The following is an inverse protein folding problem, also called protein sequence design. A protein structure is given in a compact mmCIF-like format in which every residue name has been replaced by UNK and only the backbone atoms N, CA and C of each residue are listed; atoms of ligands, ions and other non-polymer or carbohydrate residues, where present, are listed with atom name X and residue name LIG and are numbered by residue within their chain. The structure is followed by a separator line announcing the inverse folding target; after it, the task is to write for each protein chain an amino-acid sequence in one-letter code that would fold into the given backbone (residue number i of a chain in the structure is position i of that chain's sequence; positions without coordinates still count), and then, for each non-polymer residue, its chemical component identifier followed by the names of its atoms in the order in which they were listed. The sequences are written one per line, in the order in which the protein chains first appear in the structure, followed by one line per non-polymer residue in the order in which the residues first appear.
data_IF_153285658631
#
_entry.id   IF_153285658631
#
_cell.length_a   1.000
_cell.length_b   1.000
_cell.length_c   1.000
_cell.angle_alpha   90.00
_cell.angle_beta   90.00
_cell.angle_gamma   90.00
#
_symmetry.space_group_name_H-M   'P 1'
#
loop_
_entity.id
_entity.type
_entity.pdbx_description
1 polymer ?
#
# COMPACT_ATOMS: atom_id res chain seq x y z
N UNK A 1 -1.57 -14.29 10.99
CA UNK A 1 -1.10 -13.37 10.18
C UNK A 1 -2.51 -12.89 9.70
N UNK A 2 -2.77 -12.07 9.38
CA UNK A 2 -4.06 -11.34 8.40
C UNK A 2 -3.09 -11.20 6.94
N UNK A 3 -4.40 -11.28 6.19
CA UNK A 3 -3.71 -11.44 4.60
C UNK A 3 -3.54 -9.71 4.19
N UNK A 4 -3.93 -8.93 4.75
CA UNK A 4 -3.10 -7.49 4.91
C UNK A 4 -1.77 -7.28 4.64
N UNK A 5 -1.25 -8.32 5.83
CA UNK A 5 -0.10 -8.68 6.46
C UNK A 5 1.00 -8.51 5.44
N UNK A 6 0.77 -9.59 4.46
CA UNK A 6 1.53 -10.00 3.43
C UNK A 6 1.72 -8.55 2.44
N UNK A 7 0.71 -7.38 2.23
CA UNK A 7 1.28 -6.22 1.66
C UNK A 7 1.69 -5.38 2.10
N UNK A 8 3.46 -5.00 1.26
CA UNK A 8 3.84 -3.57 1.77
C UNK A 8 3.37 -2.20 1.53
N UNK A 9 3.34 -1.46 2.60
CA UNK A 9 2.75 -0.29 3.07
C UNK A 9 3.84 0.77 3.36
N UNK A 10 3.71 1.87 2.33
CA UNK A 10 4.96 2.87 2.47
C UNK A 10 3.89 4.04 2.68
N UNK A 11 4.47 5.15 3.16
CA UNK A 11 4.05 6.66 3.38
C UNK A 11 5.30 7.54 2.44
N UNK A 12 4.76 8.16 1.92
CA UNK A 12 6.19 9.36 1.25
C UNK A 12 5.32 10.45 1.14
N UNK A 13 6.12 11.75 1.05
CA UNK A 13 5.99 12.79 1.24
C UNK A 13 6.06 13.27 -0.34
N UNK A 14 4.90 14.41 -0.66
CA UNK A 14 4.94 14.77 -2.36
C UNK A 14 5.24 16.16 -1.95
N UNK A 15 5.99 17.13 -2.63
CA UNK A 15 6.31 18.01 -2.69
C UNK A 15 5.31 18.98 -3.91
N UNK A 16 4.94 18.28 -5.46
CA UNK A 16 4.03 18.49 -5.53
C UNK A 16 2.28 18.79 -4.97
N UNK A 17 1.96 17.77 -4.36
CA UNK A 17 1.03 17.78 -3.07
C UNK A 17 1.42 18.53 -1.86
N UNK A 18 2.20 18.63 -1.69
CA UNK A 18 2.52 19.40 -0.47
C UNK A 18 1.80 18.67 0.82
N UNK A 19 1.84 17.01 0.54
CA UNK A 19 1.35 16.13 1.72
C UNK A 19 1.90 15.05 1.32
N UNK A 20 1.40 14.01 2.27
CA UNK A 20 1.64 12.54 2.62
C UNK A 20 0.86 11.54 1.04
N UNK A 21 1.58 10.92 0.87
CA UNK A 21 0.84 9.83 0.30
C UNK A 21 1.23 8.36 0.45
N UNK A 22 0.38 7.89 0.72
CA UNK A 22 -0.19 6.36 0.75
C UNK A 22 0.06 5.50 -0.22
N UNK A 23 0.94 4.57 -0.25
CA UNK A 23 0.98 3.56 -1.35
C UNK A 23 1.01 1.81 -0.84
N UNK A 24 0.50 1.17 -1.68
CA UNK A 24 0.52 -0.31 -1.24
C UNK A 24 0.22 -1.03 -2.99
N UNK A 25 1.89 -0.95 -3.76
CA UNK A 25 1.36 -1.06 -5.46
C UNK A 25 1.44 -2.60 -5.78
N UNK A 26 1.46 -3.86 -4.70
CA UNK A 26 0.45 -4.69 -4.95
C UNK A 26 -0.68 -5.17 -4.67
N UNK A 27 -1.50 -4.05 -4.52
CA UNK A 27 -2.92 -4.51 -4.38
C UNK A 27 -3.32 -2.95 -5.54
N UNK A 28 -3.00 -1.88 -5.40
CA UNK A 28 -3.34 -0.82 -6.16
C UNK A 28 -1.53 -0.32 -7.28
N UNK A 29 -1.88 -0.74 -8.35
CA UNK A 29 -0.48 -0.38 -8.51
C UNK A 29 -0.54 0.87 -9.72
N UNK A 30 -1.65 1.53 -9.72
CA UNK A 30 -2.15 2.82 -10.09
C UNK A 30 -1.07 3.88 -9.65
N UNK A 31 -1.15 4.32 -8.30
CA UNK A 31 -0.34 5.08 -7.73
C UNK A 31 -0.53 5.39 -6.47
N UNK A 32 -0.74 6.29 -5.69
CA UNK A 32 -1.15 6.82 -4.29
C UNK A 32 -2.39 6.75 -4.13
N UNK A 33 -2.95 5.83 -3.17
CA UNK A 33 -4.48 5.47 -2.55
C UNK A 33 -4.60 6.28 -1.40
N UNK A 34 -3.99 6.99 -0.84
CA UNK A 34 -4.67 8.31 -0.03
C UNK A 34 -3.82 9.34 0.49
N UNK A 35 -4.05 10.92 0.86
CA UNK A 35 -3.45 11.31 0.65
C UNK A 35 -3.57 12.13 2.37
N UNK A 36 -2.96 12.55 3.07
CA UNK A 36 -3.17 13.07 4.51
C UNK A 36 -1.81 14.21 4.71
N UNK A 37 -2.30 15.63 5.67
CA UNK A 37 -1.12 16.32 6.39
C UNK A 37 -0.25 15.97 7.51
N UNK A 38 -0.44 14.68 7.63
CA UNK A 38 0.21 14.18 8.83
C UNK A 38 0.62 12.52 8.28
N UNK A 39 2.05 11.83 8.71
CA UNK A 39 2.62 10.77 7.80
C UNK A 39 1.50 9.54 8.71
N UNK A 40 1.46 10.15 9.95
CA UNK A 40 0.95 8.50 11.02
C UNK A 40 -0.36 8.11 10.65
N UNK A 41 -0.94 9.51 10.38
CA UNK A 41 -2.53 9.87 9.96
C UNK A 41 -2.98 8.97 8.72
N UNK A 42 -1.93 9.41 7.59
CA UNK A 42 -1.99 8.89 6.39
C UNK A 42 -1.29 7.15 6.79
N UNK A 43 -1.08 6.52 6.99
CA UNK A 43 -0.60 5.31 7.49
C UNK A 43 -1.59 4.30 7.77
N UNK A 44 -2.58 4.85 9.15
CA UNK A 44 -3.60 4.44 9.82
C UNK A 44 -4.63 4.43 8.66
N UNK A 45 -4.68 5.48 7.89
CA UNK A 45 -5.69 5.38 6.67
C UNK A 45 -5.24 4.41 5.78
N UNK A 46 -4.34 4.23 5.41
CA UNK A 46 -3.78 3.59 4.43
C UNK A 46 -3.99 2.32 4.69
N UNK A 47 -3.69 1.66 6.20
CA UNK A 47 -3.88 0.55 6.22
C UNK A 47 -5.35 -0.39 6.55
N UNK A 48 -6.31 0.63 6.71
CA UNK A 48 -7.66 0.68 6.87
C UNK A 48 -8.51 0.14 5.31
N UNK A 49 -7.53 1.24 4.32
CA UNK A 49 -8.01 0.85 2.83
C UNK A 49 -7.60 -0.43 2.41
N UNK A 50 -6.43 -0.93 2.90
CA UNK A 50 -5.93 -1.98 2.03
C UNK A 50 -6.53 -3.49 2.90
N UNK A 51 -6.60 -2.90 4.08
CA UNK A 51 -7.93 -4.37 5.04
C UNK A 51 -9.27 -4.11 3.53
N UNK A 52 -9.93 -2.89 3.84
CA UNK A 52 -11.19 -3.07 2.79
C UNK A 52 -11.36 -3.48 1.37
N UNK A 53 -9.98 -3.86 0.99
CA UNK A 53 -10.17 -4.00 -0.42
C UNK A 53 -9.60 -5.41 -0.34
N UNK A 54 -8.92 -5.97 0.05
CA UNK A 54 -8.74 -7.29 0.84
C UNK A 54 -9.94 -8.33 1.23
N UNK A 55 -10.87 -7.43 1.77
CA UNK A 55 -12.53 -8.41 2.26
C UNK A 55 -13.15 -7.85 1.09
N UNK A 56 -12.88 -6.95 0.24
CA UNK A 56 -14.01 -7.11 -1.08
C UNK A 56 -13.70 -8.06 -2.14
N UNK A 57 -12.44 -8.32 -2.25
CA UNK A 57 -11.95 -9.33 -3.59
C UNK A 57 -12.42 -10.35 -2.49
N UNK A 58 -12.17 -10.77 -1.66
CA UNK A 58 -12.44 -12.08 -0.60
C UNK A 58 -13.91 -12.31 -0.72
N UNK A 59 -15.13 -11.53 -0.71
CA UNK A 59 -15.84 -11.13 -0.59
C UNK A 59 -17.06 -11.72 -2.46
N UNK A 60 -15.94 -11.10 -3.13
CA UNK A 60 -16.32 -11.29 -4.79
C UNK A 60 -15.90 -12.67 -5.32
N UNK A 61 -14.98 -13.37 -3.78
CA UNK A 61 -14.47 -14.57 -5.11
C UNK A 61 -13.01 -14.33 -5.42
N UNK A 62 -12.33 -13.21 -5.49
CA UNK A 62 -10.88 -13.45 -6.32
C UNK A 62 -10.02 -13.48 -5.41
N UNK A 63 -8.92 -13.99 -6.54
CA UNK A 63 -7.58 -14.41 -5.68
C UNK A 63 -6.73 -12.63 -5.04
N UNK A 64 -6.18 -13.22 -4.08
CA UNK A 64 -5.85 -11.91 -3.80
C UNK A 64 -4.31 -11.63 -4.70
N UNK A 65 -4.47 -10.45 -5.12
CA UNK A 65 -3.09 -9.78 -6.39
C UNK A 65 -1.62 -10.82 -5.27
N UNK A 66 -0.47 -11.03 -6.31
CA UNK A 66 0.54 -11.77 -6.00
C UNK A 66 1.49 -10.18 -5.20
N UNK A 67 2.13 -11.13 -4.21
CA UNK A 67 3.09 -9.72 -3.38
C UNK A 67 4.46 -9.86 -4.24
N UNK A 68 4.83 -8.73 -5.19
CA UNK A 68 5.76 -8.56 -5.50
C UNK A 68 6.88 -7.50 -5.94
N UNK A 69 6.02 -6.32 -4.70
CA UNK A 69 6.96 -5.30 -4.27
C UNK A 69 7.95 -5.89 -2.88
N UNK A 70 8.99 -6.02 -3.50
CA UNK A 70 10.49 -6.40 -2.44
C UNK A 70 10.86 -4.68 -1.32
N UNK A 71 11.43 -5.38 -0.23
CA UNK A 71 11.29 -4.07 0.82
C UNK A 71 12.87 -3.08 0.19
N UNK A 72 13.52 -4.25 -0.23
CA UNK A 72 15.09 -3.80 -0.77
C UNK A 72 15.54 -3.45 -2.11
N UNK A 73 15.95 -2.88 -2.76
CA UNK A 73 16.14 -2.60 -3.99
C UNK A 73 17.04 -4.00 -4.26
N UNK A 74 17.56 -4.83 -4.86
CA UNK A 74 18.46 -6.30 -4.76
C UNK A 74 19.87 -5.05 -4.80
N UNK A 75 20.64 -5.31 -4.32
CA UNK A 75 22.35 -4.94 -4.78
C UNK A 75 22.22 -5.31 -6.03
N UNK A 76 22.65 -4.15 -7.12
CA UNK A 76 23.14 -4.36 -8.32
C UNK A 76 24.35 -5.58 -8.49
N UNK A 77 24.31 -6.49 -9.09
CA UNK A 77 24.73 -7.78 -8.21
C UNK A 77 26.57 -7.36 -8.17
N UNK A 78 27.12 -7.67 -6.80
CA UNK A 78 28.54 -7.90 -6.93
C UNK A 78 29.10 -8.93 -7.78
#
# INVERSE_FOLDING_TARGET
MKPADQYLKFVRWSEEDSLYVGYCPDLFPWGGICHGADEEQTYRRLGALVREEISQLQAEGRELPAVTTRPMREAAGV
#
